data_IF_666464388423
#
_entry.id   IF_666464388423
#
_cell.length_a   1.000
_cell.length_b   1.000
_cell.length_c   1.000
_cell.angle_alpha   90.00
_cell.angle_beta   90.00
_cell.angle_gamma   90.00
#
_symmetry.space_group_name_H-M   'P 1'
#
loop_
_entity.id
_entity.type
_entity.pdbx_description
1 polymer ?
#
# COMPACT_ATOMS: atom_id res chain seq x y z
N UNK A 1 29.24 21.61 9.44
CA UNK A 1 29.34 21.26 8.77
C UNK A 1 30.04 19.82 8.26
N UNK A 2 30.37 18.65 8.26
CA UNK A 2 31.74 17.89 8.04
C UNK A 2 32.00 18.14 6.33
N UNK A 3 32.94 18.85 5.72
CA UNK A 3 33.52 18.27 4.89
C UNK A 3 33.35 17.03 4.21
N UNK A 4 33.19 16.47 3.42
CA UNK A 4 33.08 15.38 2.72
C UNK A 4 34.79 14.83 1.86
N UNK A 5 34.96 13.66 2.68
CA UNK A 5 36.48 13.24 1.60
C UNK A 5 36.76 13.97 0.21
N UNK A 6 37.83 13.94 0.35
CA UNK A 6 38.58 14.03 -1.65
C UNK A 6 38.11 13.42 -2.50
N UNK A 7 37.36 13.34 -3.29
CA UNK A 7 36.73 12.36 -4.76
C UNK A 7 35.68 12.31 -4.65
N UNK A 8 34.74 12.79 -3.06
CA UNK A 8 32.94 12.59 -3.10
C UNK A 8 32.11 13.14 -3.21
N UNK A 9 33.01 14.30 -4.21
CA UNK A 9 32.12 15.48 -4.83
C UNK A 9 31.39 15.30 -5.99
N UNK A 10 31.53 14.17 -6.70
CA UNK A 10 30.30 13.82 -7.64
C UNK A 10 30.01 12.70 -7.50
N UNK A 11 29.56 11.56 -6.38
CA UNK A 11 28.97 10.81 -6.04
C UNK A 11 27.31 10.84 -6.00
N UNK A 12 26.46 10.15 -6.82
CA UNK A 12 24.98 10.43 -6.97
C UNK A 12 24.15 10.28 -5.63
N UNK A 13 23.89 11.24 -4.73
CA UNK A 13 23.30 11.17 -3.73
C UNK A 13 22.42 9.61 -3.51
N UNK A 14 22.05 9.53 -2.33
CA UNK A 14 21.68 8.12 -1.99
C UNK A 14 20.69 8.12 -2.55
N UNK A 15 19.31 9.15 -2.35
CA UNK A 15 18.10 9.41 -3.06
C UNK A 15 18.10 9.47 -4.27
N UNK A 16 18.77 9.36 -5.02
CA UNK A 16 19.06 9.92 -6.70
C UNK A 16 19.73 8.31 -7.24
N UNK A 17 19.71 6.90 -6.52
CA UNK A 17 20.00 5.83 -7.13
C UNK A 17 19.33 5.01 -6.92
N UNK A 18 18.85 4.34 -8.62
CA UNK A 18 18.04 3.24 -8.73
C UNK A 18 18.08 2.33 -7.54
N UNK A 19 18.94 1.53 -7.57
CA UNK A 19 19.04 0.29 -6.61
C UNK A 19 18.76 0.64 -5.14
N UNK A 20 18.76 1.87 -4.18
CA UNK A 20 18.75 1.94 -3.14
C UNK A 20 17.23 2.63 -2.92
N UNK A 21 16.64 2.60 -4.26
CA UNK A 21 15.35 2.95 -4.52
C UNK A 21 14.05 2.05 -4.29
N UNK A 22 14.93 0.69 -4.84
CA UNK A 22 14.55 -0.32 -4.88
C UNK A 22 14.24 -0.97 -3.15
N UNK A 23 15.44 -0.93 -3.05
CA UNK A 23 16.06 -1.82 -1.36
C UNK A 23 14.88 -0.57 0.07
N UNK A 24 14.88 0.29 -0.69
CA UNK A 24 13.86 1.12 0.46
C UNK A 24 12.30 0.57 0.13
N UNK A 25 11.72 0.38 -0.85
CA UNK A 25 10.69 -0.05 -1.31
C UNK A 25 10.49 -1.47 -0.90
N UNK A 26 11.26 -2.02 -1.06
CA UNK A 26 10.97 -3.62 -0.33
C UNK A 26 11.57 -3.79 0.40
N UNK A 27 11.89 -3.17 1.71
CA UNK A 27 12.50 -3.27 2.99
C UNK A 27 10.80 -2.51 3.39
N UNK A 28 10.39 -1.58 2.80
CA UNK A 28 9.04 -1.54 3.53
C UNK A 28 7.77 -2.51 2.91
N UNK A 29 8.41 -3.51 2.16
CA UNK A 29 6.84 -4.27 2.07
C UNK A 29 7.23 -5.88 2.70
N UNK A 30 8.62 -6.39 3.10
CA UNK A 30 8.68 -7.54 3.84
C UNK A 30 9.05 -7.84 5.31
N UNK A 31 9.51 -7.03 5.82
CA UNK A 31 9.94 -6.80 6.90
C UNK A 31 8.93 -6.94 7.74
N UNK A 32 8.53 -8.10 8.42
CA UNK A 32 7.71 -8.58 9.80
C UNK A 32 7.71 -7.45 11.25
N UNK A 33 6.54 -6.67 11.29
CA UNK A 33 7.07 -5.62 12.46
C UNK A 33 6.84 -6.82 13.88
N UNK A 34 7.11 -5.62 15.00
CA UNK A 34 7.53 -6.25 16.08
C UNK A 34 6.82 -4.74 16.52
N UNK A 35 6.63 -4.61 17.80
CA UNK A 35 5.65 -3.93 18.65
C UNK A 35 6.69 -2.22 18.84
N UNK A 36 7.79 -2.38 18.03
CA UNK A 36 8.93 -1.46 18.63
C UNK A 36 9.55 -0.99 17.71
N UNK A 37 8.85 -1.32 16.08
CA UNK A 37 9.92 -0.61 14.55
C UNK A 37 8.95 -0.59 13.47
N UNK A 38 9.61 -0.47 12.09
CA UNK A 38 9.16 0.24 11.50
C UNK A 38 8.09 -0.48 11.05
N UNK A 39 6.89 -0.73 10.81
CA UNK A 39 5.60 -1.00 10.32
C UNK A 39 4.93 -1.51 8.88
N UNK A 40 5.06 -2.74 8.56
CA UNK A 40 4.83 -2.56 7.44
C UNK A 40 4.18 -4.38 6.62
N UNK A 41 3.27 -4.55 6.50
CA UNK A 41 2.52 -5.35 5.20
C UNK A 41 2.79 -6.95 5.59
N UNK A 42 3.55 -7.38 6.36
CA UNK A 42 4.00 -8.61 6.64
C UNK A 42 3.45 -9.30 8.01
N UNK A 43 2.80 -10.33 7.76
CA UNK A 43 2.32 -11.72 8.77
C UNK A 43 1.16 -12.17 8.02
N UNK A 44 1.37 -13.06 6.88
CA UNK A 44 0.47 -14.49 6.68
C UNK A 44 0.21 -15.29 7.15
N UNK A 45 0.48 -15.43 8.67
CA UNK A 45 0.26 -16.89 9.71
C UNK A 45 -0.44 -16.27 10.78
N UNK A 46 -0.47 -15.25 11.05
CA UNK A 46 -1.26 -14.76 12.47
C UNK A 46 -2.15 -13.76 12.59
N UNK A 47 -3.28 -14.01 12.83
CA UNK A 47 -4.84 -13.39 13.51
C UNK A 47 -4.08 -12.22 14.68
N UNK A 48 -3.47 -11.55 14.52
CA UNK A 48 -3.13 -10.17 15.59
C UNK A 48 -3.59 -9.10 15.23
N UNK A 49 -4.56 -8.46 16.59
CA UNK A 49 -4.77 -7.20 16.40
C UNK A 49 -3.83 -5.77 15.76
N UNK A 50 -3.62 -5.77 14.28
CA UNK A 50 -2.86 -4.55 14.16
C UNK A 50 -3.91 -3.15 14.69
N UNK A 51 -3.57 -2.96 15.97
CA UNK A 51 -4.10 -1.54 16.27
C UNK A 51 -2.70 -0.84 16.11
N UNK A 52 -3.16 0.23 15.27
CA UNK A 52 -2.27 1.20 15.11
C UNK A 52 -1.67 1.64 16.41
N UNK A 53 -0.65 2.11 16.28
CA UNK A 53 -0.56 3.04 17.69
C UNK A 53 -0.68 4.66 17.00
N UNK A 54 -2.30 5.01 17.53
CA UNK A 54 -2.66 6.44 16.98
C UNK A 54 -1.71 7.17 16.32
N UNK A 55 -1.59 7.50 14.92
CA UNK A 55 -1.13 8.69 14.61
C UNK A 55 0.55 8.56 13.66
N UNK A 56 1.01 7.54 13.13
CA UNK A 56 2.28 7.29 12.53
C UNK A 56 1.89 7.52 11.26
N UNK A 57 2.21 8.21 10.13
CA UNK A 57 1.73 7.88 9.03
C UNK A 57 2.69 6.53 7.80
N UNK A 58 2.31 6.01 7.74
CA UNK A 58 2.46 4.66 7.18
C UNK A 58 2.33 4.90 5.71
N UNK A 59 3.54 5.01 4.72
CA UNK A 59 3.17 5.23 2.89
C UNK A 59 2.21 3.94 2.41
N UNK A 60 1.28 4.43 1.79
CA UNK A 60 0.66 3.22 0.71
C UNK A 60 1.85 2.28 0.10
N UNK A 61 1.16 1.53 -0.20
CA UNK A 61 1.83 0.31 -1.43
C UNK A 61 1.93 1.33 -3.03
N UNK A 62 3.03 0.85 -2.85
CA UNK A 62 3.10 2.41 -4.43
C UNK A 62 2.88 1.08 -5.52
N UNK A 63 2.27 1.12 -6.47
CA UNK A 63 1.55 0.49 -7.65
C UNK A 63 2.95 0.44 -8.59
N UNK A 64 3.06 -0.56 -9.15
CA UNK A 64 4.66 -1.08 -10.18
C UNK A 64 4.62 0.26 -11.02
N UNK A 65 3.56 1.13 -11.47
CA UNK A 65 3.38 1.90 -12.73
C UNK A 65 4.19 3.53 -12.36
N UNK A 66 4.07 3.63 -11.00
CA UNK A 66 4.29 4.36 -10.57
C UNK A 66 5.82 4.48 -9.98
N UNK A 67 6.08 3.55 -9.37
CA UNK A 67 7.32 2.82 -8.96
C UNK A 67 8.49 2.97 -9.95
N UNK A 68 7.77 2.74 -11.21
CA UNK A 68 8.66 2.21 -12.70
C UNK A 68 8.93 4.01 -13.15
N UNK A 69 7.52 4.71 -12.86
CA UNK A 69 7.58 6.21 -13.70
C UNK A 69 9.03 6.66 -12.79
N UNK A 70 9.22 6.56 -11.39
CA UNK A 70 9.72 7.36 -10.16
C UNK A 70 11.14 7.03 -10.95
N UNK A 71 11.56 5.49 -10.62
CA UNK A 71 12.44 5.01 -11.21
C UNK A 71 13.46 5.50 -12.40
N UNK A 72 12.71 5.59 -13.58
CA UNK A 72 12.95 5.97 -14.61
C UNK A 72 13.65 7.66 -14.55
N UNK A 73 13.30 8.06 -13.59
CA UNK A 73 14.12 9.77 -13.28
C UNK A 73 15.65 9.54 -12.41
N UNK A 74 15.87 7.73 -11.88
CA UNK A 74 16.84 8.06 -11.05
C UNK A 74 18.08 7.13 -12.14
N UNK A 75 19.46 7.52 -11.53
CA UNK A 75 20.78 6.96 -12.08
C UNK A 75 20.66 5.63 -12.12
N UNK A 76 21.52 5.33 -12.71
CA UNK A 76 21.46 3.46 -13.00
C UNK A 76 23.30 3.73 -13.30
N UNK A 77 23.97 2.62 -12.57
CA UNK A 77 25.16 2.11 -13.20
C UNK A 77 25.40 1.53 -14.47
N UNK A 78 24.36 0.56 -14.60
CA UNK A 78 24.06 0.39 -15.67
C UNK A 78 22.96 0.49 -17.03
N UNK A 79 22.58 2.11 -16.89
CA UNK A 79 21.89 2.60 -17.46
C UNK A 79 20.25 1.93 -17.70
N UNK A 80 19.92 2.16 -18.78
CA UNK A 80 18.42 1.52 -19.14
C UNK A 80 18.45 -0.09 -18.35
N UNK A 81 18.75 -0.78 -18.62
CA UNK A 81 18.71 -2.08 -18.48
C UNK A 81 18.44 -2.31 -17.03
N UNK A 82 19.29 -1.66 -16.26
CA UNK A 82 19.07 -2.04 -14.56
C UNK A 82 17.39 -1.39 -13.91
N UNK A 83 17.54 -0.25 -14.69
CA UNK A 83 16.14 0.14 -14.73
C UNK A 83 14.30 -0.60 -14.77
N UNK A 84 14.50 -1.19 -16.07
CA UNK A 84 13.38 -2.27 -16.51
C UNK A 84 14.03 -3.52 -15.50
N UNK A 85 14.52 -4.48 -14.94
CA UNK A 85 15.18 -5.09 -14.24
C UNK A 85 14.80 -5.17 -12.80
N UNK A 86 15.09 -3.68 -12.16
CA UNK A 86 14.60 -3.35 -10.70
C UNK A 86 12.93 -2.75 -11.00
N UNK A 87 12.19 -2.55 -12.31
CA UNK A 87 11.12 -2.19 -11.75
C UNK A 87 10.43 -3.34 -11.89
N UNK A 88 10.77 -4.50 -12.39
CA UNK A 88 10.05 -5.91 -12.66
C UNK A 88 10.25 -6.29 -11.15
N UNK A 89 11.77 -6.58 -10.93
CA UNK A 89 11.68 -6.95 -9.28
C UNK A 89 10.26 -6.33 -8.45
N UNK A 90 10.29 -4.90 -8.15
CA UNK A 90 9.65 -4.50 -7.63
C UNK A 90 8.32 -4.88 -7.73
N UNK A 91 7.62 -5.03 -8.73
CA UNK A 91 6.47 -5.72 -9.43
C UNK A 91 6.18 -7.28 -8.62
N UNK A 92 7.25 -8.05 -8.91
CA UNK A 92 6.96 -9.06 -8.91
C UNK A 92 6.90 -9.65 -7.26
N UNK A 93 7.73 -8.30 -6.28
CA UNK A 93 8.37 -8.61 -4.87
C UNK A 93 6.77 -7.98 -4.63
N UNK A 94 5.79 -6.96 -5.23
CA UNK A 94 4.56 -6.68 -4.51
C UNK A 94 3.68 -7.84 -4.66
N UNK A 95 3.36 -8.22 -6.03
CA UNK A 95 3.16 -9.16 -6.07
C UNK A 95 2.82 -10.31 -5.63
N UNK A 96 4.03 -11.00 -5.38
CA UNK A 96 4.33 -12.39 -4.41
C UNK A 96 3.38 -11.30 -2.68
N UNK A 97 3.89 -10.70 -2.00
CA UNK A 97 3.78 -10.34 -0.68
C UNK A 97 2.18 -9.97 -0.61
N UNK A 98 1.46 -9.12 -1.91
CA UNK A 98 -0.05 -8.89 -1.58
C UNK A 98 -0.69 -10.21 -1.48
N UNK A 99 -0.18 -10.88 -2.65
CA UNK A 99 -0.66 -12.48 -2.98
C UNK A 99 -1.20 -13.24 -2.01
N UNK A 100 -0.30 -13.03 -1.05
CA UNK A 100 0.01 -14.32 0.14
C UNK A 100 -0.99 -13.46 0.94
N UNK A 101 -1.37 -12.34 1.16
CA UNK A 101 -2.00 -11.52 2.31
C UNK A 101 -3.24 -12.08 2.44
N UNK A 102 -3.95 -12.08 3.50
CA UNK A 102 -5.42 -12.23 4.18
C UNK A 102 -5.83 -10.94 4.43
N UNK A 103 -5.18 -10.32 5.13
CA UNK A 103 -5.65 -9.09 6.50
C UNK A 103 -4.56 -7.97 5.66
N UNK A 104 -5.26 -6.72 5.36
CA UNK A 104 -4.62 -5.09 5.09
C UNK A 104 -5.57 -4.52 6.04
N UNK A 105 -4.48 -4.04 7.40
CA UNK A 105 -4.90 -3.18 8.39
C UNK A 105 -4.08 -1.84 7.79
N UNK A 106 -4.52 -0.96 7.59
CA UNK A 106 -3.89 0.93 7.36
C UNK A 106 -4.77 1.31 8.38
N UNK A 107 -5.20 1.16 9.44
CA UNK A 107 -5.89 1.79 10.76
C UNK A 107 -5.13 3.24 10.97
N UNK A 108 -5.77 4.19 11.26
CA UNK A 108 -5.15 5.59 11.72
C UNK A 108 -3.81 6.05 10.58
N UNK A 109 -3.63 5.68 9.64
CA UNK A 109 -2.47 6.07 9.06
C UNK A 109 -2.22 7.23 8.31
N UNK A 110 -3.33 8.09 8.85
CA UNK A 110 -3.42 9.62 8.24
C UNK A 110 -3.80 9.52 6.79
N UNK A 111 -4.41 8.57 6.18
CA UNK A 111 -4.59 8.56 4.80
C UNK A 111 -5.64 9.46 4.46
N UNK A 112 -5.29 9.98 3.71
CA UNK A 112 -6.16 10.70 2.30
C UNK A 112 -6.62 9.95 1.29
N UNK A 113 -7.27 10.78 0.22
CA UNK A 113 -7.43 10.15 -1.34
C UNK A 113 -6.47 9.47 -2.10
N UNK A 114 -5.41 10.05 -1.94
CA UNK A 114 -3.81 9.74 -2.61
C UNK A 114 -3.88 8.30 -2.26
N UNK A 115 -3.49 7.83 -0.89
CA UNK A 115 -3.31 6.86 -0.16
C UNK A 115 -4.31 5.62 -0.67
N UNK A 116 -5.61 6.14 -1.08
CA UNK A 116 -6.72 4.56 -1.03
C UNK A 116 -6.71 4.86 -2.61
N UNK A 117 -6.06 5.61 -3.44
CA UNK A 117 -5.87 5.72 -4.41
C UNK A 117 -5.04 4.62 -5.04
N UNK A 118 -3.86 4.85 -4.19
CA UNK A 118 -2.29 3.67 -4.39
C UNK A 118 -3.31 1.92 -3.93
N UNK A 119 -3.66 2.28 -3.03
CA UNK A 119 -4.39 0.85 -2.84
C UNK A 119 -5.14 0.05 -3.89
N UNK A 120 -6.58 1.52 -4.19
CA UNK A 120 -7.07 0.37 -4.99
C UNK A 120 -6.36 0.19 -6.54
N UNK A 121 -5.48 1.01 -6.64
CA UNK A 121 -4.37 0.31 -7.69
C UNK A 121 -3.66 -1.04 -7.86
N UNK A 122 -3.51 -1.61 -6.25
CA UNK A 122 -2.63 -2.98 -5.84
C UNK A 122 -3.47 -3.95 -5.62
N UNK A 123 -4.79 -3.53 -5.35
CA UNK A 123 -5.93 -4.69 -4.92
C UNK A 123 -6.01 -5.90 -6.24
N UNK A 124 -5.30 -5.58 -7.45
CA UNK A 124 -5.35 -7.16 -8.26
C UNK A 124 -4.06 -7.69 -7.79
N UNK A 125 -3.28 -7.30 -7.57
CA UNK A 125 -2.32 -8.32 -6.43
C UNK A 125 -2.74 -9.23 -5.47
N UNK A 126 -3.98 -8.80 -4.63
CA UNK A 126 -4.16 -9.10 -3.28
C UNK A 126 -5.40 -10.37 -3.18
N UNK A 127 -5.17 -11.36 -4.20
CA UNK A 127 -5.52 -12.63 -4.35
C UNK A 127 -6.47 -13.33 -3.41
N UNK A 128 -5.76 -13.05 -1.90
CA UNK A 128 -6.29 -14.19 -1.25
C UNK A 128 -6.87 -12.87 0.30
N UNK A 129 -6.74 -12.11 -0.09
CA UNK A 129 -7.11 -10.70 0.62
C UNK A 129 -8.46 -11.02 1.33
N UNK A 130 -9.35 -11.22 2.26
CA UNK A 130 -10.48 -11.02 2.88
C UNK A 130 -10.46 -10.21 3.08
N UNK A 131 -10.33 -9.28 4.10
CA UNK A 131 -10.47 -8.06 4.93
C UNK A 131 -9.42 -7.02 4.26
N UNK A 132 -9.81 -5.76 4.36
CA UNK A 132 -9.06 -4.60 3.92
C UNK A 132 -9.77 -3.83 5.50
N UNK A 133 -8.76 -3.28 6.05
CA UNK A 133 -9.71 -2.15 7.01
C UNK A 133 -8.35 -0.82 7.01
N UNK A 134 -9.13 -0.27 6.76
CA UNK A 134 -9.30 1.49 6.33
C UNK A 134 -9.70 2.53 7.84
N UNK A 135 -10.08 2.15 8.90
CA UNK A 135 -11.15 2.55 9.44
C UNK A 135 -9.80 3.62 10.32
N UNK A 136 -10.09 5.01 11.00
CA UNK A 136 -9.51 6.16 11.74
C UNK A 136 -8.94 6.69 10.34
N UNK A 137 -9.12 6.86 9.06
CA UNK A 137 -8.50 7.82 8.20
C UNK A 137 -9.70 9.08 7.99
N UNK A 138 -9.63 9.84 8.68
CA UNK A 138 -10.67 10.54 8.38
C UNK A 138 -10.68 11.79 7.45
N UNK A 139 -9.71 11.58 6.66
CA UNK A 139 -9.51 12.80 5.20
C UNK A 139 -9.56 11.50 4.01
N UNK A 140 -9.95 10.44 4.19
CA UNK A 140 -10.82 9.66 2.77
C UNK A 140 -11.79 10.71 2.10
N UNK A 141 -11.80 11.06 1.26
CA UNK A 141 -13.26 11.50 0.39
C UNK A 141 -13.62 10.91 -1.16
N UNK A 142 -14.32 11.20 -1.82
CA UNK A 142 -15.04 11.48 -2.37
C UNK A 142 -14.39 10.11 -3.66
N UNK A 143 -13.27 10.99 -3.97
CA UNK A 143 -11.78 10.44 -5.13
C UNK A 143 -11.29 9.26 -4.52
N UNK A 144 -10.86 8.93 -2.96
CA UNK A 144 -10.39 7.61 -2.74
C UNK A 144 -11.64 6.38 -3.10
N UNK A 145 -12.86 6.81 -2.38
CA UNK A 145 -13.83 6.04 -2.25
C UNK A 145 -14.62 5.25 -3.74
N UNK A 146 -14.10 6.41 -4.71
CA UNK A 146 -14.44 6.26 -6.26
C UNK A 146 -13.39 5.32 -6.64
N UNK A 147 -12.29 5.06 -6.60
CA UNK A 147 -10.93 4.95 -7.06
C UNK A 147 -11.32 3.20 -6.33
N UNK A 148 -11.55 2.71 -4.97
CA UNK A 148 -11.94 2.15 -4.66
C UNK A 148 -12.54 1.31 -4.74
N UNK A 149 -14.03 1.71 -4.91
CA UNK A 149 -15.18 1.56 -5.38
C UNK A 149 -14.94 0.75 -7.26
N UNK A 150 -14.28 1.47 -8.40
CA UNK A 150 -13.73 1.25 -9.40
C UNK A 150 -12.89 -0.30 -9.71
N UNK A 151 -11.66 -0.35 -8.56
CA UNK A 151 -11.23 -1.43 -8.34
C UNK A 151 -11.75 -2.80 -7.69
N UNK A 152 -13.18 -2.65 -6.93
CA UNK A 152 -13.81 -3.77 -6.33
C UNK A 152 -14.46 -3.60 -7.54
N UNK A 153 -15.49 -3.08 -8.62
CA UNK A 153 -16.87 -3.60 -9.70
C UNK A 153 -15.15 -4.22 -10.59
N UNK A 154 -14.08 -4.31 -11.19
CA UNK A 154 -13.28 -4.28 -11.53
C UNK A 154 -12.81 -5.78 -11.26
N UNK A 155 -13.03 -6.37 -10.13
CA UNK A 155 -13.07 -8.09 -9.49
C UNK A 155 -11.82 -7.68 -8.58
N UNK A 156 -10.98 -6.51 -8.82
CA UNK A 156 -9.54 -6.99 -8.03
C UNK A 156 -9.91 -7.39 -6.55
N UNK A 157 -8.75 -8.03 -5.93
CA UNK A 157 -9.00 -8.65 -5.00
C UNK A 157 -10.37 -9.58 -4.69
N UNK A 158 -10.15 -10.80 -5.17
CA UNK A 158 -11.51 -11.90 -6.06
C UNK A 158 -11.86 -12.55 -4.65
N UNK A 159 -11.04 -12.75 -3.44
CA UNK A 159 -11.43 -13.03 -2.25
C UNK A 159 -11.84 -12.20 -1.13
N UNK A 160 -11.89 -10.85 -1.30
CA UNK A 160 -12.94 -9.99 -0.46
C UNK A 160 -14.02 -10.39 0.11
N UNK A 161 -13.95 -10.17 1.39
CA UNK A 161 -15.35 -10.54 2.03
C UNK A 161 -15.39 -8.60 2.77
N UNK A 162 -14.75 -8.36 3.37
CA UNK A 162 -15.26 -6.70 4.34
C UNK A 162 -14.17 -5.95 3.70
N UNK A 163 -14.84 -4.77 3.90
CA UNK A 163 -13.96 -3.49 3.86
C UNK A 163 -14.84 -2.46 5.09
N UNK A 164 -13.60 -1.94 5.91
CA UNK A 164 -14.01 -1.98 7.17
C UNK A 164 -13.56 0.01 6.50
N UNK A 165 -14.72 1.03 6.62
CA UNK A 165 -14.14 2.29 6.11
C UNK A 165 -14.83 2.95 6.97
N UNK A 166 -14.62 4.29 8.07
CA UNK A 166 -15.16 4.95 9.03
C UNK A 166 -15.94 6.10 7.60
N UNK A 167 -15.47 6.11 6.70
CA UNK A 167 -16.32 7.01 5.56
C UNK A 167 -17.41 6.64 4.71
N UNK A 168 -17.58 5.09 5.02
CA UNK A 168 -18.83 4.12 4.14
C UNK A 168 -19.87 4.21 4.88
N UNK A 169 -20.53 5.18 6.19
CA UNK A 169 -21.92 6.13 5.81
C UNK A 169 -22.15 7.23 5.35
N UNK A 170 -20.93 7.46 5.03
CA UNK A 170 -20.97 8.99 3.72
C UNK A 170 -21.67 9.21 2.72
N UNK A 171 -22.18 10.17 2.48
CA UNK A 171 -22.91 10.15 0.86
C UNK A 171 -21.87 9.77 -0.45
N UNK A 172 -20.39 10.03 -0.15
CA UNK A 172 -19.61 10.02 -1.04
C UNK A 172 -19.39 8.16 -0.87
N UNK A 173 -19.43 7.63 -0.44
CA UNK A 173 -19.30 6.11 -0.37
C UNK A 173 -20.43 5.13 -1.27
N UNK A 174 -21.47 5.91 -2.14
CA UNK A 174 -22.46 5.67 -2.78
C UNK A 174 -22.07 4.06 -3.57
N UNK A 175 -20.95 4.64 -4.03
CA UNK A 175 -20.34 3.94 -5.26
C UNK A 175 -19.79 2.45 -4.47
N UNK A 176 -18.97 3.03 -3.67
CA UNK A 176 -18.49 1.58 -2.52
C UNK A 176 -19.41 0.51 -2.41
N UNK A 177 -20.45 1.38 -1.98
CA UNK A 177 -21.53 0.35 -1.11
C UNK A 177 -22.18 -0.67 -2.33
N UNK A 178 -22.48 -0.06 -3.33
CA UNK A 178 -22.62 -0.29 -4.69
C UNK A 178 -21.48 -1.99 -5.10
N UNK A 179 -20.62 -1.14 -5.79
CA UNK A 179 -19.36 -2.56 -5.83
C UNK A 179 -19.40 -3.30 -4.91
N UNK A 180 -19.53 -3.05 -3.55
CA UNK A 180 -19.02 -4.14 -2.82
C UNK A 180 -20.45 -4.97 -2.68
N UNK A 181 -21.58 -4.35 -2.51
CA UNK A 181 -23.45 -5.03 -2.43
C UNK A 181 -22.91 -6.55 -3.51
N UNK A 182 -22.73 -5.55 -4.84
CA UNK A 182 -22.65 -6.48 -6.04
C UNK A 182 -21.84 -7.61 -6.04
N UNK A 183 -20.88 -7.65 -5.05
CA UNK A 183 -19.78 -9.05 -5.15
C UNK A 183 -20.10 -9.51 -3.42
N UNK A 184 -20.98 -9.27 -2.64
CA UNK A 184 -21.52 -9.91 -1.47
C UNK A 184 -20.59 -9.67 -0.42
N UNK A 185 -19.72 -8.13 -0.29
CA UNK A 185 -19.18 -7.64 0.46
C UNK A 185 -19.35 -6.98 1.10
N UNK A 186 -19.50 -7.63 2.77
CA UNK A 186 -19.81 -6.61 3.66
C UNK A 186 -18.78 -5.20 3.75
N UNK A 187 -19.42 -3.72 3.76
CA UNK A 187 -18.77 -2.91 4.67
C UNK A 187 -19.19 -2.05 5.72
N UNK A 188 -18.65 -1.92 6.50
CA UNK A 188 -18.87 -1.24 8.28
C UNK A 188 -18.07 0.09 8.20
N UNK A 189 -18.31 0.79 8.92
CA UNK A 189 -17.75 1.98 9.59
C UNK A 189 -17.03 2.05 10.91
N UNK A 190 -17.40 0.75 11.60
CA UNK A 190 -16.30 -0.01 12.59
C UNK A 190 -16.16 -0.93 12.51
N UNK A 191 -14.99 -1.67 13.19
CA UNK A 191 -14.87 -3.30 13.08
C UNK A 191 -16.00 -3.59 14.27
N UNK A 192 -16.96 -4.71 13.72
CA UNK A 192 -17.38 -5.20 14.81
C UNK A 192 -16.61 -5.76 15.66
N UNK A 193 -16.48 -5.54 16.92
CA UNK A 193 -15.54 -6.68 17.96
C UNK A 193 -16.13 -7.72 17.71
N UNK A 194 -16.11 -8.70 17.04
CA UNK A 194 -16.49 -10.33 16.88
C UNK A 194 -15.49 -11.17 17.39
N UNK A 195 -15.66 -11.46 18.87
CA UNK A 195 -15.36 -12.31 19.48
C UNK A 195 -13.22 -12.81 19.74
#
# INVERSE_FOLDING_TARGET
>A
MGVLPAGWDGVTPYGERGWCTFEKAVSQLIKPSVSRGWRQLADPTVRRRVSGYAGTYITAPEPPEAFAARLALKTFTNGKADCELVAALYADTLAAALGAMQYLQYRTCRWGDDEVVHVAAVLPFARRLIELDLAGNPRIGRRGLDALAGAIADRAAPSLKRVVCAQAGSEHAAGLRAACAARGIVVSTVRENGV
#
